data_IF_590002900529
#
_entry.id   IF_590002900529
#
_cell.length_a   1.000
_cell.length_b   1.000
_cell.length_c   1.000
_cell.angle_alpha   90.00
_cell.angle_beta   90.00
_cell.angle_gamma   90.00
#
_symmetry.space_group_name_H-M   'P 1'
#
loop_
_entity.id
_entity.type
_entity.pdbx_description
1 polymer ?
#
# COMPACT_ATOMS: atom_id res chain seq x y z
N UNK A 1 27.46 -0.76 0.60
CA UNK A 1 26.69 -1.09 -0.58
C UNK A 1 25.04 -1.55 -0.21
N UNK A 2 24.20 -1.23 -0.90
CA UNK A 2 23.05 -1.79 -0.55
C UNK A 2 22.98 -3.69 -0.39
N UNK A 3 22.06 -4.25 -0.09
CA UNK A 3 21.74 -5.81 -0.24
C UNK A 3 20.74 -6.27 -0.72
N UNK A 4 19.59 -5.18 -1.33
CA UNK A 4 18.42 -5.18 -1.86
C UNK A 4 18.69 -3.87 -2.82
N UNK A 5 17.23 -4.10 -3.64
CA UNK A 5 17.07 -2.77 -4.02
C UNK A 5 16.80 -1.94 -3.38
N UNK A 6 16.24 -0.34 -3.13
CA UNK A 6 16.16 0.65 -2.32
C UNK A 6 14.52 0.39 -1.72
N UNK A 7 13.42 0.55 -2.75
CA UNK A 7 12.49 -0.14 -2.42
C UNK A 7 11.70 -0.73 -1.80
N UNK A 8 12.82 -2.05 -1.55
CA UNK A 8 12.60 -2.92 -0.41
C UNK A 8 13.00 -2.43 1.06
N UNK A 9 13.49 -1.70 0.96
CA UNK A 9 14.22 -0.94 2.47
C UNK A 9 12.77 0.25 2.86
N UNK A 10 12.02 0.61 1.94
CA UNK A 10 11.44 1.63 2.50
C UNK A 10 9.94 0.84 2.73
N UNK A 11 9.53 -0.45 1.75
CA UNK A 11 8.46 -1.21 1.60
C UNK A 11 8.64 -1.49 3.29
N UNK A 12 9.58 -2.73 3.56
CA UNK A 12 9.89 -2.93 4.81
C UNK A 12 10.09 -2.37 6.47
N UNK A 13 10.43 -0.90 5.91
CA UNK A 13 10.37 -0.03 6.70
C UNK A 13 8.82 -0.29 7.05
N UNK A 14 7.49 0.37 6.41
CA UNK A 14 6.34 1.14 6.40
C UNK A 14 5.80 -0.28 6.88
N UNK A 15 5.59 -1.30 6.44
CA UNK A 15 4.59 -2.54 6.63
C UNK A 15 4.59 -2.96 8.17
N UNK A 16 5.47 -2.42 9.26
CA UNK A 16 5.66 -2.89 10.25
C UNK A 16 4.66 -1.44 10.84
N UNK A 17 4.09 -0.42 10.64
CA UNK A 17 3.07 0.16 11.10
C UNK A 17 1.80 -0.18 10.59
N UNK A 18 1.51 -0.94 9.73
CA UNK A 18 0.56 -1.38 9.01
C UNK A 18 -0.71 -2.24 10.37
N UNK A 19 -2.23 -2.03 10.42
CA UNK A 19 -2.90 -2.69 11.08
C UNK A 19 -3.66 -3.46 10.68
N UNK A 20 -3.55 -5.10 10.63
CA UNK A 20 -4.66 -5.81 10.08
C UNK A 20 -5.40 -6.20 10.80
N UNK A 21 -6.91 -5.54 10.37
CA UNK A 21 -7.90 -5.98 11.04
C UNK A 21 -8.00 -7.27 11.56
N UNK A 22 -9.64 -7.86 12.04
CA UNK A 22 -10.10 -9.20 12.40
C UNK A 22 -10.88 -9.77 11.74
N UNK A 23 -11.34 -8.88 10.78
CA UNK A 23 -12.87 -8.80 9.99
C UNK A 23 -12.53 -8.01 8.28
N UNK A 24 -13.22 -8.84 7.52
CA UNK A 24 -12.75 -8.34 5.82
C UNK A 24 -13.84 -7.16 6.21
N UNK A 25 -13.28 -5.97 5.69
CA UNK A 25 -14.14 -4.58 5.25
C UNK A 25 -15.54 -4.74 4.37
N UNK A 26 -15.69 -5.90 3.73
CA UNK A 26 -16.52 -5.84 2.83
C UNK A 26 -17.89 -6.77 3.48
N UNK A 27 -17.63 -7.95 3.95
CA UNK A 27 -18.27 -8.96 4.32
C UNK A 27 -17.86 -9.42 5.47
N UNK A 28 -17.52 -8.92 6.14
CA UNK A 28 -17.27 -8.95 7.69
C UNK A 28 -16.70 -10.78 8.49
N UNK A 29 -16.34 -11.29 7.63
CA UNK A 29 -16.08 -12.75 7.48
C UNK A 29 -14.47 -12.48 8.76
N UNK A 30 -14.14 -13.34 9.18
CA UNK A 30 -13.06 -13.47 10.00
C UNK A 30 -11.58 -14.61 9.63
N UNK A 31 -11.90 -15.35 8.50
CA UNK A 31 -11.06 -16.25 8.29
C UNK A 31 -10.38 -15.89 7.09
N UNK A 32 -9.20 -16.60 6.79
CA UNK A 32 -8.03 -16.50 5.33
C UNK A 32 -7.99 -15.21 5.42
N UNK A 33 -7.53 -14.13 6.28
CA UNK A 33 -7.80 -12.42 6.17
C UNK A 33 -6.70 -12.06 5.23
N UNK A 34 -6.20 -11.23 4.23
CA UNK A 34 -4.88 -10.74 3.84
C UNK A 34 -5.52 -8.91 3.51
N UNK A 35 -4.10 -8.64 3.88
CA UNK A 35 -4.03 -7.43 4.01
C UNK A 35 -3.85 -6.72 2.67
N UNK A 36 -4.33 -5.60 2.18
CA UNK A 36 -4.31 -4.72 0.71
C UNK A 36 -4.09 -3.42 1.20
N UNK A 37 -3.38 -2.51 0.74
CA UNK A 37 -2.92 -1.28 0.57
C UNK A 37 -3.03 -1.13 -0.81
N UNK A 38 -3.76 0.13 -0.49
CA UNK A 38 -4.57 0.75 -1.78
C UNK A 38 -3.88 1.52 -2.49
N UNK A 39 -2.96 1.79 -1.61
CA UNK A 39 -1.62 2.49 -2.87
C UNK A 39 -0.47 1.36 -3.13
N UNK A 40 0.19 1.94 -4.26
CA UNK A 40 1.36 1.25 -4.64
C UNK A 40 2.98 2.00 -3.94
N UNK A 41 3.18 1.22 -3.00
CA UNK A 41 4.23 2.03 -2.03
C UNK A 41 5.45 2.31 -3.23
N UNK A 42 5.54 1.12 -4.02
CA UNK A 42 6.72 1.46 -4.88
C UNK A 42 6.50 2.18 -6.03
N UNK A 43 5.29 2.60 -6.53
CA UNK A 43 4.92 3.70 -7.41
C UNK A 43 4.40 5.33 -6.60
N UNK A 44 4.65 5.09 -5.09
CA UNK A 44 4.95 6.10 -4.34
C UNK A 44 5.89 7.15 -4.39
N UNK A 45 6.80 6.23 -4.02
CA UNK A 45 8.40 6.18 -3.77
C UNK A 45 8.70 6.66 -4.87
N UNK A 46 8.77 5.89 -5.98
CA UNK A 46 9.23 6.36 -7.45
C UNK A 46 9.44 7.66 -7.60
N UNK A 47 7.65 8.12 -7.97
CA UNK A 47 7.28 9.80 -7.72
C UNK A 47 8.04 10.51 -6.70
N UNK A 48 8.14 10.33 -5.62
CA UNK A 48 8.87 10.83 -4.76
C UNK A 48 10.20 10.74 -4.63
N UNK A 49 10.80 9.97 -5.61
CA UNK A 49 12.59 10.49 -5.75
C UNK A 49 12.52 11.17 -6.73
N UNK A 50 11.40 10.87 -7.74
CA UNK A 50 11.94 12.52 -8.96
C UNK A 50 11.39 13.93 -8.58
N UNK A 51 10.54 13.70 -7.42
CA UNK A 51 10.30 14.91 -7.01
C UNK A 51 11.12 15.41 -6.26
N UNK A 52 12.04 14.77 -5.64
CA UNK A 52 13.48 15.06 -4.96
C UNK A 52 14.61 14.81 -5.71
N UNK A 53 14.41 15.09 -7.01
CA UNK A 53 15.73 14.56 -7.82
C UNK A 53 16.52 13.83 -7.23
N UNK A 54 16.20 12.39 -6.49
CA UNK A 54 17.05 11.40 -6.19
C UNK A 54 17.18 10.41 -7.52
N UNK A 55 18.28 10.68 -8.22
CA UNK A 55 18.37 9.86 -9.25
C UNK A 55 19.23 8.05 -8.79
N UNK A 56 20.03 8.16 -7.78
CA UNK A 56 21.02 6.88 -6.59
C UNK A 56 20.50 6.79 -5.41
N UNK A 57 20.70 5.66 -5.45
CA UNK A 57 20.71 5.71 -3.98
C UNK A 57 21.83 4.07 -3.66
N UNK A 58 22.81 4.66 -3.05
CA UNK A 58 23.84 3.31 -3.32
C UNK A 58 24.25 2.74 -1.26
N UNK A 59 24.07 3.74 -1.00
CA UNK A 59 23.75 3.43 0.43
C UNK A 59 23.30 2.89 1.41
N UNK A 60 23.35 2.30 2.62
CA UNK A 60 22.44 1.89 3.38
C UNK A 60 21.76 2.90 4.36
N UNK A 61 23.39 3.83 4.60
CA UNK A 61 22.80 5.32 5.34
C UNK A 61 21.89 6.26 4.50
N UNK A 62 22.20 6.06 3.29
CA UNK A 62 21.23 7.14 2.54
C UNK A 62 20.08 6.60 3.10
N UNK A 63 19.56 5.43 2.31
CA UNK A 63 17.94 5.05 2.36
C UNK A 63 17.23 4.85 3.60
N UNK A 64 18.12 4.74 4.87
CA UNK A 64 17.66 5.07 6.11
C UNK A 64 16.99 6.03 6.16
N UNK A 65 17.65 7.40 5.80
CA UNK A 65 17.21 8.68 6.02
C UNK A 65 16.19 8.75 4.83
N UNK A 66 15.93 8.89 3.61
CA UNK A 66 15.11 8.52 2.89
C UNK A 66 13.52 7.98 3.18
N UNK A 67 14.17 6.68 3.67
CA UNK A 67 12.57 5.92 4.44
C UNK A 67 11.78 6.51 5.24
N UNK A 68 12.40 7.65 5.94
CA UNK A 68 11.74 8.57 7.10
C UNK A 68 11.15 9.90 6.54
N UNK A 69 12.02 10.03 5.57
CA UNK A 69 11.33 11.66 4.86
C UNK A 69 9.91 11.57 3.94
N UNK A 70 10.50 10.02 3.24
CA UNK A 70 9.33 9.24 2.42
C UNK A 70 8.13 9.48 3.37
N UNK A 71 8.16 8.31 3.94
CA UNK A 71 6.91 8.45 5.20
C UNK A 71 6.53 10.05 5.40
N UNK A 72 7.33 10.83 6.36
CA UNK A 72 6.48 11.92 6.63
C UNK A 72 6.10 12.57 5.42
N UNK A 73 6.31 12.86 4.24
CA UNK A 73 5.99 13.24 2.81
C UNK A 73 4.54 12.64 2.14
N UNK A 74 4.83 11.48 2.85
CA UNK A 74 3.33 10.47 2.15
C UNK A 74 2.48 9.99 3.31
N UNK A 75 2.09 10.55 4.02
CA UNK A 75 1.54 10.23 5.38
C UNK A 75 0.10 9.54 5.04
N UNK A 76 -0.44 10.87 4.34
CA UNK A 76 -1.89 10.12 4.21
C UNK A 76 -1.68 9.09 3.43
N UNK A 77 -1.33 8.98 2.23
CA UNK A 77 -1.09 7.81 1.63
C UNK A 77 -0.75 6.59 2.14
N UNK A 78 0.39 6.55 3.03
CA UNK A 78 0.55 5.42 3.76
C UNK A 78 -0.11 5.02 5.02
N UNK A 79 -1.34 5.55 5.58
CA UNK A 79 -1.84 6.03 6.47
C UNK A 79 -3.15 4.30 6.55
N UNK A 80 -3.01 4.19 8.16
CA UNK A 80 -4.11 2.79 7.87
C UNK A 80 -5.27 2.87 7.19
N UNK A 81 -5.89 4.41 6.86
CA UNK A 81 -7.08 4.74 6.47
C UNK A 81 -6.95 4.35 4.85
N UNK A 82 -5.78 4.15 4.15
CA UNK A 82 -5.67 4.31 2.37
C UNK A 82 -5.30 2.18 2.93
N UNK A 83 -5.42 1.49 4.05
CA UNK A 83 -5.55 0.19 3.86
C UNK A 83 -6.75 -0.52 4.34
N UNK A 84 -7.13 -1.59 4.27
CA UNK A 84 -7.93 -2.88 3.70
C UNK A 84 -7.56 -3.93 4.08
N UNK A 85 -8.35 -4.52 5.25
CA UNK A 85 -8.48 -6.09 5.72
C UNK A 85 -9.36 -6.68 4.39
N UNK A 86 -9.23 -7.81 3.97
CA UNK A 86 -10.13 -8.10 3.16
C UNK A 86 -9.71 -9.35 3.16
N UNK A 87 -11.23 -10.12 3.32
CA UNK A 87 -10.80 -12.20 2.85
C UNK A 87 -10.19 -12.30 1.69
N UNK A 88 -9.63 -13.75 1.57
CA UNK A 88 -9.18 -13.85 0.36
C UNK A 88 -9.83 -13.80 -0.85
N UNK A 89 -11.29 -14.15 -0.99
CA UNK A 89 -12.21 -13.90 -2.14
C UNK A 89 -12.27 -12.69 -2.71
N UNK A 90 -12.06 -11.75 -1.55
CA UNK A 90 -12.66 -10.15 -1.85
C UNK A 90 -11.32 -9.85 -2.14
N UNK A 91 -10.29 -9.99 -1.65
CA UNK A 91 -8.90 -9.43 -2.18
C UNK A 91 -8.61 -10.11 -3.73
N UNK A 92 -8.93 -11.30 -3.81
CA UNK A 92 -8.76 -11.31 -5.04
C UNK A 92 -9.45 -11.23 -5.94
N UNK A 93 -10.83 -11.23 -5.97
CA UNK A 93 -11.92 -10.33 -6.54
C UNK A 93 -11.41 -8.99 -6.62
N UNK A 94 -11.03 -8.07 -6.19
CA UNK A 94 -10.36 -6.65 -6.36
C UNK A 94 -9.05 -7.02 -7.19
N UNK A 95 -8.43 -7.46 -7.18
CA UNK A 95 -6.90 -8.27 -7.95
C UNK A 95 -7.06 -8.68 -9.27
N UNK A 96 -8.76 -9.36 -9.67
CA UNK A 96 -8.82 -9.24 -11.25
C UNK A 96 -9.71 -8.29 -11.79
N UNK A 97 -10.23 -7.40 -10.66
CA UNK A 97 -10.81 -6.43 -11.41
C UNK A 97 -9.48 -5.21 -11.80
N UNK A 98 -8.99 -4.55 -11.15
CA UNK A 98 -8.11 -3.39 -11.44
C UNK A 98 -6.17 -4.23 -11.52
N UNK A 99 -6.43 -5.49 -11.21
CA UNK A 99 -4.59 -6.15 -11.65
C UNK A 99 -4.26 -6.04 -10.12
N UNK A 100 -3.01 -6.25 -10.15
CA UNK A 100 -1.93 -6.85 -8.93
C UNK A 100 -1.41 -5.47 -8.57
N UNK A 101 -1.02 -4.73 -9.65
CA UNK A 101 -0.49 -3.61 -9.65
C UNK A 101 -0.85 -2.25 -10.48
N UNK A 102 -2.57 -1.98 -10.44
CA UNK A 102 -2.82 -1.10 -10.41
C UNK A 102 -2.25 0.82 -9.74
N UNK A 103 -2.35 1.36 -11.07
CA UNK A 103 -1.80 3.27 -10.92
C UNK A 103 -2.58 3.31 -9.75
N UNK A 104 -1.47 4.34 -8.99
CA UNK A 104 -1.98 4.96 -7.81
C UNK A 104 -3.53 5.88 -8.32
N UNK A 105 -3.71 6.44 -9.45
CA UNK A 105 -4.50 6.94 -10.14
C UNK A 105 -5.63 6.19 -9.64
N UNK A 106 -5.80 5.00 -9.74
CA UNK A 106 -7.32 4.19 -9.72
C UNK A 106 -7.50 4.21 -8.50
N UNK A 107 -6.62 4.63 -7.11
CA UNK A 107 -7.37 4.41 -5.96
C UNK A 107 -8.55 4.70 -5.50
N UNK A 108 -9.24 6.08 -6.53
CA UNK A 108 -10.59 5.93 -6.17
C UNK A 108 -11.67 5.40 -6.40
N UNK A 109 -10.89 5.02 -7.85
CA UNK A 109 -12.55 3.81 -8.34
C UNK A 109 -12.22 2.72 -7.38
N UNK A 110 -10.91 2.39 -6.98
CA UNK A 110 -10.77 1.05 -6.33
C UNK A 110 -11.48 1.72 -4.68
N UNK A 111 -11.50 2.24 -3.85
CA UNK A 111 -12.66 2.74 -3.01
C UNK A 111 -13.95 2.66 -2.89
N UNK A 112 -14.32 3.45 -4.47
CA UNK A 112 -15.40 3.25 -5.04
C UNK A 112 -16.16 1.76 -4.93
N UNK A 113 -15.34 0.69 -5.24
CA UNK A 113 -15.75 -0.14 -5.47
C UNK A 113 -15.81 -1.21 -4.24
N UNK A 114 -14.91 -1.01 -3.30
CA UNK A 114 -14.98 -1.36 -2.19
C UNK A 114 -16.13 -1.13 -1.72
N UNK A 115 -16.58 0.35 -1.70
CA UNK A 115 -17.70 0.82 -0.47
C UNK A 115 -18.96 0.00 -1.15
N UNK A 116 -19.04 -0.16 -2.71
CA UNK A 116 -20.09 -0.63 -3.27
C UNK A 116 -20.73 -2.22 -3.33
N UNK A 117 -19.47 -3.03 -2.84
CA UNK A 117 -19.54 -4.03 -2.36
C UNK A 117 -19.94 -4.69 -0.88
N UNK A 118 -19.80 -3.46 -0.35
CA UNK A 118 -20.08 -3.68 1.31
C UNK A 118 -21.64 -3.38 1.32
N UNK A 119 -21.69 -2.47 0.44
CA UNK A 119 -23.46 -1.86 0.29
C UNK A 119 -24.58 -3.26 -0.01
N UNK A 120 -24.27 -4.08 -1.10
CA UNK A 120 -24.23 -5.11 -1.57
C UNK A 120 -24.46 -6.33 -0.45
N UNK A 121 -24.30 -6.55 0.72
CA UNK A 121 -24.22 -7.68 1.30
C UNK A 121 -24.94 -6.94 2.70
N UNK A 122 -25.09 -5.71 2.90
CA UNK A 122 -26.42 -4.69 3.87
C UNK A 122 -27.41 -5.13 3.24
#
# INVERSE_FOLDING_TARGET
MLKRFPVKYIRDYIKKKYKKNDKCFICNLTDTLEFHHLFSVSELFNSWCIKNNIKNITTVEEIKKYREQFELDNLWELSNENALTLCKQHHERLHNIFGQRYANSMVPKVKNWVRIQKEKIQ
#
